data_IF_461248558381
#
_entry.id   IF_461248558381
#
_cell.length_a   1.000
_cell.length_b   1.000
_cell.length_c   1.000
_cell.angle_alpha   90.00
_cell.angle_beta   90.00
_cell.angle_gamma   90.00
#
_symmetry.space_group_name_H-M   'P 1'
#
loop_
_entity.id
_entity.type
_entity.pdbx_description
1 polymer ?
#
# COMPACT_ATOMS: atom_id res chain seq x y z
N UNK A 1 -20.57 -0.53 33.59
CA UNK A 1 -19.39 0.46 33.41
C UNK A 1 -19.61 1.67 34.59
N UNK A 2 -18.30 2.85 35.16
CA UNK A 2 -19.00 3.83 35.91
C UNK A 2 -18.38 4.65 34.41
N UNK A 3 -18.99 6.20 34.98
CA UNK A 3 -18.17 7.34 33.98
C UNK A 3 -16.36 7.09 33.71
N UNK A 4 -16.15 7.38 35.05
CA UNK A 4 -15.05 7.75 35.29
C UNK A 4 -13.79 6.17 34.31
N UNK A 5 -14.43 4.93 34.33
CA UNK A 5 -13.83 4.30 33.32
C UNK A 5 -14.50 4.17 31.86
N UNK A 6 -14.91 4.36 31.29
CA UNK A 6 -15.36 5.08 30.00
C UNK A 6 -14.44 5.99 29.56
N UNK A 7 -14.30 7.22 30.42
CA UNK A 7 -13.83 8.31 29.87
C UNK A 7 -12.07 8.25 29.89
N UNK A 8 -11.56 7.29 30.99
CA UNK A 8 -10.09 6.86 30.95
C UNK A 8 -10.21 5.33 29.22
N UNK A 9 -11.30 4.87 29.21
CA UNK A 9 -11.19 4.27 27.86
C UNK A 9 -10.91 4.90 26.29
N UNK A 10 -11.86 5.79 26.61
CA UNK A 10 -11.91 7.17 25.32
C UNK A 10 -10.70 7.97 25.31
N UNK A 11 -10.21 8.45 26.53
CA UNK A 11 -8.93 9.20 26.07
C UNK A 11 -7.86 8.19 25.67
N UNK A 12 -7.98 6.74 25.91
CA UNK A 12 -6.79 6.12 25.87
C UNK A 12 -7.04 5.51 23.88
N UNK A 13 -7.95 5.72 23.90
CA UNK A 13 -8.28 5.59 22.11
C UNK A 13 -8.20 6.71 21.68
N UNK A 14 -8.42 8.11 22.13
CA UNK A 14 -8.04 9.33 21.29
C UNK A 14 -6.27 9.64 21.47
N UNK A 15 -5.95 8.82 22.71
CA UNK A 15 -3.90 9.03 22.19
C UNK A 15 -3.60 7.79 21.45
N UNK A 16 -4.23 7.00 21.31
CA UNK A 16 -4.01 5.62 20.10
C UNK A 16 -3.85 6.24 18.87
N UNK A 17 -5.05 6.68 18.43
CA UNK A 17 -5.27 7.55 17.27
C UNK A 17 -4.05 8.69 16.76
N UNK A 18 -4.30 9.39 17.94
CA UNK A 18 -2.88 10.50 17.37
C UNK A 18 -1.65 10.32 17.27
N UNK A 19 -1.46 8.99 18.36
CA UNK A 19 -0.22 8.41 17.72
C UNK A 19 0.31 7.60 16.74
N UNK A 20 -1.02 7.11 16.10
CA UNK A 20 -0.75 6.45 15.22
C UNK A 20 -0.43 7.20 13.58
N UNK A 21 -1.49 8.51 13.84
CA UNK A 21 -1.45 9.68 12.66
C UNK A 21 0.26 9.99 12.64
N UNK A 22 0.67 10.36 14.44
CA UNK A 22 2.02 10.77 14.11
C UNK A 22 2.92 9.72 13.41
N UNK A 23 2.97 7.97 14.13
CA UNK A 23 3.75 7.02 13.57
C UNK A 23 3.95 6.76 11.57
N UNK A 24 2.33 7.34 11.07
CA UNK A 24 2.33 7.46 9.60
C UNK A 24 2.64 8.71 9.19
N UNK A 25 2.53 9.81 9.44
CA UNK A 25 3.34 11.03 9.00
C UNK A 25 4.85 10.80 8.76
N UNK A 26 5.60 10.18 10.26
CA UNK A 26 6.94 9.83 9.72
C UNK A 26 7.32 8.62 9.17
N UNK A 27 6.73 8.08 8.42
CA UNK A 27 7.02 7.02 6.92
C UNK A 27 7.25 8.13 6.12
N UNK A 28 9.06 7.22 5.86
CA UNK A 28 9.97 8.05 4.84
C UNK A 28 9.41 7.20 3.30
N UNK A 29 9.72 8.53 2.18
CA UNK A 29 9.57 8.13 1.22
C UNK A 29 9.49 6.09 0.95
N UNK A 30 11.04 5.90 1.33
CA UNK A 30 11.54 4.43 0.87
C UNK A 30 10.52 4.14 1.41
N UNK A 31 10.00 3.68 2.93
CA UNK A 31 9.19 3.17 3.44
C UNK A 31 7.76 2.60 3.12
N UNK A 32 7.16 3.80 2.62
CA UNK A 32 6.44 3.60 1.81
C UNK A 32 6.39 2.91 0.49
N UNK A 33 7.43 2.95 0.03
CA UNK A 33 7.52 2.54 -1.30
C UNK A 33 7.82 1.39 -1.28
N UNK A 34 8.57 0.72 -0.54
CA UNK A 34 9.07 -1.07 0.10
C UNK A 34 7.76 -1.61 0.13
N UNK A 35 6.72 -0.99 0.76
CA UNK A 35 5.39 -1.41 0.97
C UNK A 35 4.54 -2.07 -0.72
N UNK A 36 4.65 -0.80 -1.11
CA UNK A 36 4.18 -0.80 -2.32
C UNK A 36 4.82 -1.44 -3.39
N UNK A 37 5.74 -1.77 -3.56
CA UNK A 37 6.75 -2.61 -3.85
C UNK A 37 6.37 -3.87 -3.56
N UNK A 38 6.24 -4.79 -2.45
CA UNK A 38 5.88 -5.72 -2.14
C UNK A 38 4.62 -6.30 -2.54
N UNK A 39 3.45 -5.32 -2.13
CA UNK A 39 2.22 -5.84 -3.07
C UNK A 39 2.54 -5.79 -4.34
N UNK A 40 2.93 -5.03 -4.90
CA UNK A 40 2.91 -4.54 -6.48
C UNK A 40 3.44 -5.98 -6.94
N UNK A 41 4.36 -7.05 -6.23
CA UNK A 41 5.06 -8.39 -6.72
C UNK A 41 3.63 -9.15 -6.44
N UNK A 42 3.01 -9.18 -5.26
CA UNK A 42 1.74 -10.22 -5.44
C UNK A 42 0.86 -10.10 -6.45
N UNK A 43 0.57 -8.68 -7.21
CA UNK A 43 -0.36 -8.70 -8.29
C UNK A 43 0.66 -8.82 -9.71
N UNK A 44 1.86 -8.90 -9.28
CA UNK A 44 2.52 -9.30 -10.88
C UNK A 44 3.02 -10.80 -11.22
N UNK A 45 3.28 -11.36 -9.64
CA UNK A 45 3.19 -12.83 -9.89
C UNK A 45 2.66 -13.17 -10.96
N UNK A 46 1.79 -13.53 -10.41
CA UNK A 46 -0.05 -14.32 -11.15
C UNK A 46 0.62 -13.78 -12.96
N UNK A 47 1.04 -12.70 -13.36
CA UNK A 47 0.91 -12.29 -14.66
C UNK A 47 2.16 -12.63 -15.36
N UNK A 48 2.79 -13.34 -14.84
CA UNK A 48 4.57 -13.80 -14.84
C UNK A 48 4.30 -15.11 -15.04
N UNK A 49 3.84 -15.41 -14.44
CA UNK A 49 3.12 -17.46 -14.20
C UNK A 49 2.39 -17.89 -15.40
N UNK A 50 1.74 -16.67 -15.23
CA UNK A 50 0.59 -16.87 -16.98
C UNK A 50 1.67 -17.08 -17.95
N UNK A 51 2.63 -15.98 -18.35
CA UNK A 51 3.05 -15.39 -19.44
C UNK A 51 4.39 -16.85 -19.64
N UNK A 52 4.54 -17.37 -18.40
CA UNK A 52 5.35 -18.79 -18.74
C UNK A 52 4.44 -19.81 -18.88
N UNK A 53 3.89 -19.89 -18.38
CA UNK A 53 2.86 -21.46 -18.67
C UNK A 53 2.47 -21.41 -20.02
N UNK A 54 1.49 -20.12 -20.05
CA UNK A 54 0.69 -20.55 -21.74
C UNK A 54 1.03 -20.23 -23.21
N UNK A 55 1.01 -20.73 -24.11
CA UNK A 55 1.25 -21.13 -25.62
C UNK A 55 0.69 -19.94 -26.37
N UNK A 56 -0.17 -19.01 -25.79
CA UNK A 56 -1.02 -18.10 -26.55
C UNK A 56 0.02 -16.60 -26.70
N UNK A 57 0.16 -16.27 -27.54
CA UNK A 57 1.10 -15.43 -28.32
C UNK A 57 0.60 -13.84 -27.59
N UNK A 58 -0.81 -13.72 -27.31
CA UNK A 58 -1.63 -12.50 -27.15
C UNK A 58 -1.90 -12.34 -25.89
N UNK A 59 -1.65 -13.36 -25.03
CA UNK A 59 -1.86 -13.58 -23.40
C UNK A 59 -0.06 -12.89 -22.74
N UNK A 60 0.96 -13.38 -23.70
CA UNK A 60 1.85 -12.96 -23.13
C UNK A 60 2.71 -11.56 -23.44
N UNK A 61 2.06 -11.09 -24.43
CA UNK A 61 1.99 -9.66 -24.84
C UNK A 61 1.15 -8.84 -24.10
N UNK A 62 -0.73 -9.52 -23.92
CA UNK A 62 -1.42 -8.28 -22.86
C UNK A 62 -0.41 -8.35 -21.51
N UNK A 63 -0.54 -9.74 -20.82
CA UNK A 63 0.61 -9.66 -19.25
C UNK A 63 1.83 -8.63 -19.25
N UNK A 64 2.82 -8.43 -20.56
CA UNK A 64 3.89 -7.69 -20.50
C UNK A 64 3.76 -6.33 -20.38
N UNK A 65 2.63 -6.29 -21.10
CA UNK A 65 1.86 -4.64 -20.83
C UNK A 65 1.16 -4.11 -19.70
N UNK A 66 0.80 -5.15 -19.16
CA UNK A 66 0.22 -4.86 -17.59
C UNK A 66 1.30 -4.93 -16.39
N UNK A 67 2.09 -6.01 -16.75
CA UNK A 67 3.62 -5.70 -16.16
C UNK A 67 4.53 -4.30 -16.33
N UNK A 68 4.15 -4.05 -16.99
CA UNK A 68 4.89 -2.49 -17.85
C UNK A 68 4.07 -1.39 -17.06
N UNK A 69 3.08 -1.24 -17.29
CA UNK A 69 2.28 -0.06 -16.89
C UNK A 69 2.44 -0.24 -14.87
N UNK A 70 2.08 -1.19 -14.61
CA UNK A 70 2.00 -1.90 -12.94
C UNK A 70 3.33 -1.20 -12.14
N UNK A 71 5.15 -1.70 -13.04
CA UNK A 71 5.53 -1.19 -12.68
C UNK A 71 6.52 0.18 -12.65
N UNK A 72 5.76 0.79 -13.75
CA UNK A 72 5.65 2.38 -13.74
C UNK A 72 5.09 3.61 -13.29
N UNK A 73 3.73 2.42 -12.37
CA UNK A 73 2.93 3.37 -11.56
C UNK A 73 3.35 3.27 -10.46
N UNK A 74 4.34 2.44 -9.82
CA UNK A 74 4.86 2.39 -8.33
C UNK A 74 5.13 4.18 -7.91
N UNK A 75 6.19 4.75 -8.19
CA UNK A 75 6.43 6.11 -8.04
C UNK A 75 5.26 7.11 -8.07
N UNK A 76 3.87 6.94 -8.85
CA UNK A 76 3.17 7.85 -8.38
C UNK A 76 1.77 7.44 -7.75
N UNK A 77 1.83 5.63 -7.56
CA UNK A 77 1.34 5.57 -6.22
C UNK A 77 1.46 5.53 -4.72
N UNK A 78 3.64 5.81 -4.62
CA UNK A 78 3.69 6.00 -3.09
C UNK A 78 3.63 8.03 -3.16
N UNK A 79 3.78 8.48 -4.16
CA UNK A 79 3.46 9.76 -4.03
C UNK A 79 2.46 10.16 -3.73
N UNK A 80 0.85 9.56 -4.22
CA UNK A 80 -0.69 9.51 -3.95
C UNK A 80 -0.58 8.70 -2.47
N UNK A 81 0.22 8.06 -1.92
CA UNK A 81 -0.14 7.10 -0.46
C UNK A 81 0.95 8.24 0.51
N UNK A 82 1.64 9.25 0.34
CA UNK A 82 2.64 9.85 0.94
C UNK A 82 1.75 11.81 1.08
N UNK A 83 1.18 11.64 -0.06
CA UNK A 83 0.16 12.79 -0.17
C UNK A 83 -1.15 13.09 1.11
N UNK A 84 -1.61 11.51 0.90
CA UNK A 84 -2.81 11.09 1.74
C UNK A 84 -2.88 11.48 2.97
N UNK A 85 -1.04 10.34 3.29
CA UNK A 85 -0.82 10.55 5.11
C UNK A 85 -0.39 11.78 5.96
N UNK A 86 -0.03 13.25 4.75
CA UNK A 86 0.05 14.40 4.66
C UNK A 86 -1.22 14.70 5.39
N UNK A 87 -2.32 14.79 4.13
CA UNK A 87 -3.22 15.13 4.70
C UNK A 87 -4.32 14.65 6.02
N UNK A 88 -3.78 13.06 6.78
CA UNK A 88 -4.22 12.92 7.43
C UNK A 88 -4.38 14.02 9.28
#
# INVERSE_FOLDING_TARGET
MNTLTKNIINDAIELAKENAVSVLKGLKFDDIKALVEAEMTRVITPLEDEINSTNSYWVKIRNRVYISVLRNSVNSIVASIQKKIQEL
#
